data_IF_218744147158
#
_entry.id   IF_218744147158
#
_cell.length_a   1.000
_cell.length_b   1.000
_cell.length_c   1.000
_cell.angle_alpha   90.00
_cell.angle_beta   90.00
_cell.angle_gamma   90.00
#
_symmetry.space_group_name_H-M   'P 1'
#
loop_
_entity.id
_entity.type
_entity.pdbx_description
1 polymer ?
#
# COMPACT_ATOMS: atom_id res chain seq x y z
N UNK A 1 -27.33 -19.46 -1.17
CA UNK A 1 -26.34 -20.26 -1.48
C UNK A 1 -26.64 -20.38 -3.69
N UNK A 2 -25.38 -20.00 -4.28
CA UNK A 2 -25.39 -19.93 -5.76
C UNK A 2 -25.56 -21.72 -5.76
N UNK A 3 -26.51 -22.31 -6.09
CA UNK A 3 -26.51 -23.59 -6.31
C UNK A 3 -27.35 -24.27 -8.16
N UNK A 4 -27.41 -23.20 -9.20
CA UNK A 4 -27.37 -23.62 -10.16
C UNK A 4 -25.91 -23.76 -11.05
N UNK A 5 -26.38 -24.30 -12.16
CA UNK A 5 -25.12 -24.73 -12.78
C UNK A 5 -24.35 -23.28 -13.81
N UNK A 6 -25.61 -22.50 -14.51
CA UNK A 6 -25.28 -21.32 -15.29
C UNK A 6 -25.83 -19.94 -14.29
N UNK A 7 -25.35 -19.60 -13.35
CA UNK A 7 -25.52 -18.20 -11.96
C UNK A 7 -26.03 -17.21 -13.03
N UNK A 8 -24.90 -16.87 -13.90
CA UNK A 8 -24.31 -15.78 -14.85
C UNK A 8 -25.54 -14.68 -15.56
N UNK A 9 -26.35 -15.37 -16.12
CA UNK A 9 -27.68 -14.07 -16.18
C UNK A 9 -28.52 -13.84 -14.89
N UNK A 10 -28.61 -15.04 -14.02
CA UNK A 10 -29.40 -14.30 -12.87
C UNK A 10 -28.86 -13.56 -12.13
N UNK A 11 -27.20 -13.45 -12.00
CA UNK A 11 -26.57 -13.00 -11.15
C UNK A 11 -26.76 -11.33 -11.54
N UNK A 12 -26.82 -11.41 -13.21
CA UNK A 12 -26.55 -10.08 -13.68
C UNK A 12 -27.95 -9.09 -13.66
N UNK A 13 -28.86 -9.99 -13.40
CA UNK A 13 -30.43 -9.38 -13.47
C UNK A 13 -30.56 -9.43 -11.54
N UNK A 14 -30.27 -9.79 -10.97
CA UNK A 14 -29.96 -9.76 -9.81
C UNK A 14 -29.50 -8.54 -8.94
N UNK A 15 -28.01 -8.66 -9.94
CA UNK A 15 -27.32 -7.29 -9.33
C UNK A 15 -27.97 -5.64 -9.70
N UNK A 16 -28.55 -6.18 -11.15
CA UNK A 16 -29.44 -4.69 -10.93
C UNK A 16 -30.49 -4.13 -10.70
N UNK A 17 -31.24 -5.41 -10.00
CA UNK A 17 -31.98 -5.23 -8.99
C UNK A 17 -31.43 -4.50 -7.57
N UNK A 18 -30.90 -5.25 -7.34
CA UNK A 18 -30.08 -4.61 -6.16
C UNK A 18 -29.23 -3.48 -6.08
N UNK A 19 -29.09 -2.74 -7.66
CA UNK A 19 -28.74 -1.16 -7.58
C UNK A 19 -29.59 -0.56 -7.42
N UNK A 20 -30.52 -1.10 -7.87
CA UNK A 20 -31.71 -0.12 -8.20
C UNK A 20 -32.68 -0.03 -6.70
N UNK A 21 -32.67 -0.97 -5.80
CA UNK A 21 -33.52 -1.24 -4.74
C UNK A 21 -32.38 -1.07 -3.69
N UNK A 22 -31.22 0.09 -3.45
CA UNK A 22 -30.06 0.02 -2.68
C UNK A 22 -29.95 -0.96 -1.55
N UNK A 23 -29.78 -2.17 -2.23
CA UNK A 23 -29.45 -3.41 -1.83
C UNK A 23 -28.21 -3.80 -2.22
N UNK A 24 -27.18 -4.55 -0.91
CA UNK A 24 -25.83 -5.10 -0.80
C UNK A 24 -26.24 -6.70 -1.54
N UNK A 25 -26.11 -7.06 -2.68
CA UNK A 25 -25.69 -8.57 -3.11
C UNK A 25 -24.51 -9.20 -2.31
N UNK A 26 -24.65 -10.31 -1.84
CA UNK A 26 -23.52 -10.85 -1.31
C UNK A 26 -23.94 -12.50 -1.67
N UNK A 27 -22.81 -13.00 -2.50
CA UNK A 27 -22.99 -14.22 -2.80
C UNK A 27 -21.75 -15.01 -2.00
N UNK A 28 -22.84 -16.61 -1.81
CA UNK A 28 -22.37 -17.49 -1.59
C UNK A 28 -22.05 -19.07 -1.94
N UNK A 29 -21.42 -19.87 -1.96
CA UNK A 29 -21.42 -20.63 -3.09
C UNK A 29 -21.33 -22.28 -2.15
N UNK A 30 -21.65 -22.19 -0.51
CA UNK A 30 -21.69 -23.30 0.39
C UNK A 30 -22.97 -22.33 1.63
N UNK A 31 -23.19 -23.50 2.27
CA UNK A 31 -24.07 -22.92 3.39
C UNK A 31 -23.15 -22.82 4.73
N UNK A 32 -22.05 -23.18 4.66
CA UNK A 32 -21.12 -22.68 5.56
C UNK A 32 -20.15 -21.48 5.23
N UNK A 33 -20.61 -21.17 4.03
CA UNK A 33 -19.85 -19.80 3.98
C UNK A 33 -20.83 -18.97 4.06
N UNK A 34 -21.98 -19.08 4.41
CA UNK A 34 -23.32 -18.46 4.28
C UNK A 34 -23.11 -17.72 6.12
N UNK A 35 -23.28 -18.84 6.82
CA UNK A 35 -23.05 -18.93 7.63
C UNK A 35 -21.66 -18.11 8.18
N UNK A 36 -20.69 -18.32 7.68
CA UNK A 36 -19.29 -17.60 8.00
C UNK A 36 -19.62 -15.89 8.13
N UNK A 37 -20.66 -15.75 7.12
CA UNK A 37 -21.03 -14.35 6.69
C UNK A 37 -21.81 -13.76 7.71
N UNK A 38 -22.18 -14.18 7.88
CA UNK A 38 -23.43 -14.17 9.10
C UNK A 38 -22.54 -14.09 10.37
N UNK A 39 -21.98 -14.73 10.88
CA UNK A 39 -20.95 -14.41 11.77
C UNK A 39 -20.15 -13.24 11.86
N UNK A 40 -19.84 -13.13 10.96
CA UNK A 40 -18.81 -11.78 10.72
C UNK A 40 -19.61 -11.19 10.67
N UNK A 41 -20.59 -10.37 10.40
CA UNK A 41 -21.50 -9.39 9.95
C UNK A 41 -21.62 -9.02 11.27
N UNK A 42 -22.17 -10.22 12.47
CA UNK A 42 -22.73 -10.24 13.56
C UNK A 42 -21.53 -9.66 14.73
N UNK A 43 -20.34 -10.54 14.72
CA UNK A 43 -19.24 -9.93 15.21
C UNK A 43 -18.65 -8.44 15.27
N UNK A 44 -18.99 -7.76 13.91
CA UNK A 44 -18.20 -6.59 13.58
C UNK A 44 -19.28 -5.31 13.86
N UNK A 45 -20.85 -5.81 14.08
CA UNK A 45 -21.94 -4.80 13.93
C UNK A 45 -21.21 -3.53 15.33
N UNK A 46 -20.73 -3.52 15.87
CA UNK A 46 -20.38 -2.61 16.84
C UNK A 46 -18.94 -2.51 16.89
N UNK A 47 -18.13 -2.27 15.72
CA UNK A 47 -16.70 -2.29 16.03
C UNK A 47 -16.80 -1.25 14.85
N UNK A 48 -15.96 -0.31 15.75
CA UNK A 48 -15.50 1.31 15.34
C UNK A 48 -14.68 0.72 13.67
N UNK A 49 -14.78 1.63 12.92
CA UNK A 49 -14.30 1.88 11.21
C UNK A 49 -12.62 2.02 11.66
N UNK A 50 -12.78 2.10 12.99
CA UNK A 50 -10.64 2.24 13.22
C UNK A 50 -10.48 1.25 13.06
N UNK A 51 -10.77 -0.05 13.12
CA UNK A 51 -10.16 -1.01 12.38
C UNK A 51 -9.99 -1.55 10.84
N UNK A 52 -10.57 -0.99 10.36
CA UNK A 52 -10.35 -0.55 8.93
C UNK A 52 -9.51 0.33 7.89
N UNK A 53 -9.12 1.73 9.17
CA UNK A 53 -8.36 2.76 9.15
C UNK A 53 -6.53 1.74 9.00
N UNK A 54 -5.47 2.48 7.71
CA UNK A 54 -4.59 1.45 7.97
C UNK A 54 -3.25 2.45 9.42
N UNK A 55 -3.16 0.47 10.10
CA UNK A 55 -2.41 1.07 11.14
C UNK A 55 -1.42 1.18 10.65
N UNK A 56 -0.89 2.83 10.80
CA UNK A 56 0.31 3.07 10.13
C UNK A 56 1.40 3.04 11.36
N UNK A 57 2.34 2.15 11.11
CA UNK A 57 2.96 2.15 12.46
C UNK A 57 4.05 3.19 12.61
N UNK A 58 3.56 3.94 14.03
CA UNK A 58 4.85 5.14 14.54
C UNK A 58 6.15 5.23 14.98
N UNK A 59 6.61 3.97 14.20
CA UNK A 59 8.10 4.02 14.44
C UNK A 59 9.15 5.14 13.54
N UNK A 60 9.41 5.62 13.83
CA UNK A 60 10.17 6.28 12.70
C UNK A 60 11.30 5.92 11.90
N UNK A 61 12.24 4.78 12.38
CA UNK A 61 12.45 3.87 11.24
C UNK A 61 11.50 3.18 10.12
N UNK A 62 10.24 3.06 10.48
CA UNK A 62 9.29 2.32 9.49
C UNK A 62 8.82 3.50 8.64
N UNK A 63 8.65 4.43 9.13
CA UNK A 63 7.93 5.56 8.22
C UNK A 63 9.20 6.48 7.58
N UNK A 64 10.66 6.47 8.04
CA UNK A 64 11.40 6.67 6.81
C UNK A 64 11.82 5.70 6.03
N UNK A 65 11.64 3.97 6.31
CA UNK A 65 11.45 3.18 5.69
C UNK A 65 10.78 2.88 3.84
N UNK A 66 9.61 3.75 4.73
CA UNK A 66 8.30 3.50 4.07
C UNK A 66 8.79 4.72 2.30
N UNK A 67 9.25 5.87 2.86
CA UNK A 67 9.24 7.06 2.11
C UNK A 67 10.66 6.60 1.23
N UNK A 68 11.55 5.95 1.76
CA UNK A 68 12.56 5.99 1.09
C UNK A 68 12.28 4.75 -0.04
N UNK A 69 11.40 4.30 0.52
CA UNK A 69 10.97 2.63 -0.66
C UNK A 69 10.31 3.19 -1.61
N UNK A 70 9.77 4.70 -1.68
CA UNK A 70 8.58 5.05 -2.21
C UNK A 70 9.84 5.67 -3.90
N UNK A 71 10.60 5.30 -3.69
CA UNK A 71 12.02 5.57 -4.82
C UNK A 71 11.85 4.61 -5.43
N UNK A 72 11.54 4.41 -6.53
CA UNK A 72 11.92 3.51 -7.88
C UNK A 72 13.18 2.91 -7.70
N UNK A 73 13.60 1.60 -7.64
CA UNK A 73 14.50 0.81 -7.32
C UNK A 73 15.21 1.18 -5.82
N UNK A 74 14.65 1.95 -5.01
CA UNK A 74 15.41 1.33 -3.46
C UNK A 74 14.63 0.57 -2.59
N UNK A 75 15.03 -0.27 -2.01
CA UNK A 75 14.69 -1.61 -1.36
C UNK A 75 14.44 -1.19 0.45
N UNK A 76 13.60 -1.66 1.47
CA UNK A 76 13.43 -2.05 2.62
C UNK A 76 15.38 -2.25 2.99
N UNK A 77 16.07 -2.97 2.38
CA UNK A 77 17.44 -3.24 2.68
C UNK A 77 18.32 -1.91 2.60
N UNK A 78 18.30 -1.51 1.41
CA UNK A 78 18.93 -0.27 1.26
C UNK A 78 18.58 1.13 1.69
N UNK A 79 17.02 1.56 2.33
CA UNK A 79 16.66 2.39 3.02
C UNK A 79 17.22 2.28 4.60
N UNK A 80 17.28 0.69 5.07
CA UNK A 80 18.12 0.85 6.32
C UNK A 80 19.71 0.86 6.20
N UNK A 81 20.43 0.90 5.08
CA UNK A 81 21.46 1.16 5.26
C UNK A 81 21.64 2.71 5.20
N UNK A 82 20.81 3.13 4.17
CA UNK A 82 20.93 4.65 4.36
C UNK A 82 20.74 4.94 5.69
N UNK A 83 19.81 5.06 6.19
CA UNK A 83 19.73 5.64 7.48
C UNK A 83 20.80 4.96 8.90
N UNK A 84 21.39 3.42 8.51
CA UNK A 84 22.45 3.68 9.27
C UNK A 84 23.78 4.30 9.07
N UNK A 85 23.92 4.66 7.68
CA UNK A 85 25.69 5.56 7.27
C UNK A 85 25.22 6.87 7.74
N UNK A 86 24.25 7.80 7.32
CA UNK A 86 23.61 9.17 7.40
C UNK A 86 22.73 9.06 8.45
N UNK A 87 22.32 8.56 9.29
CA UNK A 87 22.17 8.76 10.60
C UNK A 87 20.64 9.34 10.61
N UNK A 88 20.70 10.71 9.75
CA UNK A 88 19.07 11.79 9.68
C UNK A 88 18.71 11.79 8.25
N UNK A 89 17.96 12.20 7.58
CA UNK A 89 17.45 12.17 7.00
C UNK A 89 17.62 13.64 5.96
N UNK A 90 18.50 14.80 7.44
CA UNK A 90 18.72 15.84 6.40
C UNK A 90 20.20 15.41 5.98
N UNK A 91 20.76 15.01 6.63
CA UNK A 91 22.09 14.68 6.10
C UNK A 91 22.38 13.68 4.82
N UNK A 92 21.25 12.50 4.62
CA UNK A 92 21.07 11.81 3.50
C UNK A 92 20.66 12.95 2.53
N UNK A 93 19.85 13.42 2.67
CA UNK A 93 19.54 15.01 1.83
C UNK A 93 20.15 15.88 1.28
N UNK A 94 21.42 16.59 1.98
CA UNK A 94 22.42 17.19 1.77
C UNK A 94 23.48 16.14 1.11
N UNK A 95 23.64 15.23 1.02
CA UNK A 95 24.77 13.79 1.22
C UNK A 95 25.31 13.89 -0.53
N UNK A 96 26.73 13.65 -1.35
CA UNK A 96 26.47 13.93 -2.70
C UNK A 96 26.21 12.91 -3.11
N UNK A 97 26.40 12.62 -4.42
CA UNK A 97 25.80 11.45 -5.50
C UNK A 97 27.25 10.33 -5.35
N UNK A 98 28.24 10.71 -5.18
CA UNK A 98 29.28 10.48 -4.57
C UNK A 98 29.35 9.25 -3.09
N UNK A 99 28.71 10.21 -1.99
CA UNK A 99 28.60 9.55 -0.56
C UNK A 99 27.65 8.49 -0.45
N UNK A 100 26.11 8.78 -1.45
CA UNK A 100 25.68 7.99 -1.86
C UNK A 100 25.75 6.74 -2.38
N UNK A 101 26.72 6.49 -3.02
CA UNK A 101 27.35 5.50 -3.93
C UNK A 101 28.35 4.38 -3.00
N UNK A 102 28.66 5.37 -1.82
CA UNK A 102 29.73 4.28 -1.21
C UNK A 102 28.65 3.84 -0.16
N UNK A 103 27.60 3.71 -0.36
CA UNK A 103 26.79 2.89 1.13
C UNK A 103 26.85 1.37 0.14
N UNK A 104 27.22 0.54 1.41
CA UNK A 104 27.25 -0.76 0.94
C UNK A 104 26.21 -1.26 0.86
N UNK A 105 25.85 -1.98 -1.03
CA UNK A 105 24.97 -2.78 -1.46
C UNK A 105 23.97 -1.85 -1.97
N UNK A 106 24.18 -0.41 -1.81
CA UNK A 106 24.10 0.94 -2.89
C UNK A 106 24.50 0.82 -4.23
N UNK A 107 23.79 0.09 -5.24
CA UNK A 107 24.85 0.21 -6.70
C UNK A 107 24.28 1.77 -7.17
N UNK A 108 25.39 2.14 -7.99
CA UNK A 108 25.45 3.37 -8.34
C UNK A 108 24.28 3.88 -9.31
N UNK A 109 23.48 3.16 -9.72
CA UNK A 109 22.40 3.60 -10.31
C UNK A 109 21.38 3.63 -9.47
N UNK A 110 20.70 3.50 -7.91
CA UNK A 110 20.00 3.23 -6.96
C UNK A 110 20.57 4.58 -7.08
N UNK A 111 22.05 5.00 -6.20
CA UNK A 111 22.30 6.31 -5.86
C UNK A 111 21.87 7.26 -6.38
N UNK A 112 22.06 7.16 -7.93
CA UNK A 112 22.08 8.45 -9.06
C UNK A 112 20.72 8.32 -9.12
N UNK A 113 19.54 7.17 -8.57
CA UNK A 113 18.21 7.66 -9.23
C UNK A 113 17.48 8.27 -7.27
N UNK A 114 18.16 8.11 -6.35
CA UNK A 114 18.13 8.49 -5.33
C UNK A 114 18.01 9.96 -5.56
N UNK A 115 19.57 10.35 -5.95
CA UNK A 115 20.21 11.94 -5.82
C UNK A 115 19.29 12.67 -6.43
N UNK A 116 18.86 12.21 -7.86
CA UNK A 116 17.94 12.91 -9.03
C UNK A 116 16.95 13.01 -8.27
N UNK A 117 16.05 12.25 -7.27
CA UNK A 117 14.92 12.80 -7.43
C UNK A 117 14.61 13.26 -5.57
N UNK A 118 16.05 13.70 -5.34
CA UNK A 118 15.55 14.04 -3.97
C UNK A 118 16.30 15.50 -4.36
N UNK A 119 16.55 15.92 -5.66
CA UNK A 119 16.82 17.15 -5.87
C UNK A 119 16.55 18.08 -7.45
N UNK A 120 15.76 17.27 -7.91
CA UNK A 120 14.63 17.24 -9.28
C UNK A 120 13.89 18.43 -9.01
N UNK A 121 13.61 19.72 -9.28
CA UNK A 121 13.31 20.55 -9.03
C UNK A 121 11.33 20.40 -9.16
N UNK A 122 10.78 20.96 -8.70
CA UNK A 122 9.14 19.99 -8.31
C UNK A 122 8.53 20.58 -9.81
N UNK A 123 8.76 22.10 -9.73
CA UNK A 123 8.10 22.66 -11.25
C UNK A 123 9.39 22.73 -12.64
N UNK A 124 8.52 22.20 -13.48
CA UNK A 124 9.25 22.14 -14.43
C UNK A 124 9.81 23.38 -14.73
N UNK A 125 11.42 24.07 -15.36
CA UNK A 125 12.01 25.05 -15.07
C UNK A 125 11.41 25.47 -16.72
N UNK A 126 10.57 26.26 -17.33
CA UNK A 126 10.48 27.26 -18.71
C UNK A 126 11.18 27.28 -19.37
N UNK A 127 10.68 26.83 -20.73
CA UNK A 127 11.94 26.05 -22.05
C UNK A 127 12.32 27.58 -22.57
#
# INVERSE_FOLDING_TARGET
QVDVKDPQKALKDLAKMCILADCTLVLAWSAEEAGRYLETYKAYEQKPADLLMEKLEQNFLSRATECLTTVKSVNKTDSQTLLATFGSLEQLLTASREDLALCPGLGPQKARRLFDVLHEPFLKVPR
#
